data_IF_764433872027
#
_entry.id   IF_764433872027
#
_cell.length_a   1.000
_cell.length_b   1.000
_cell.length_c   1.000
_cell.angle_alpha   90.00
_cell.angle_beta   90.00
_cell.angle_gamma   90.00
#
_symmetry.space_group_name_H-M   'P 1'
#
loop_
_entity.id
_entity.type
_entity.pdbx_description
1 polymer ?
#
# COMPACT_ATOMS: atom_id res chain seq x y z
N UNK A 1 22.81 -17.49 -4.10
CA UNK A 1 23.16 -16.32 -2.70
C UNK A 1 21.76 -15.57 -3.55
N UNK A 2 20.79 -15.30 -2.38
CA UNK A 2 19.36 -14.22 -3.06
C UNK A 2 19.64 -13.04 -2.75
N UNK A 3 19.26 -11.96 -3.44
CA UNK A 3 19.39 -10.28 -3.68
C UNK A 3 19.42 -9.76 -2.52
N UNK A 4 19.13 -10.39 -1.34
CA UNK A 4 19.02 -9.79 -0.10
C UNK A 4 19.74 -10.53 1.12
N UNK A 5 20.95 -11.36 0.72
CA UNK A 5 21.86 -11.69 1.57
C UNK A 5 22.56 -10.77 2.03
N UNK A 6 22.56 -10.80 3.73
CA UNK A 6 22.84 -9.92 4.48
C UNK A 6 22.67 -8.42 4.59
N UNK A 7 21.18 -8.39 3.92
CA UNK A 7 20.77 -7.18 4.39
C UNK A 7 19.52 -7.11 5.35
N UNK A 8 19.61 -5.99 6.19
CA UNK A 8 17.82 -6.37 7.00
C UNK A 8 17.29 -5.42 6.69
N UNK A 9 15.48 -5.77 6.49
CA UNK A 9 14.30 -5.03 6.42
C UNK A 9 13.72 -5.27 7.48
N UNK A 10 12.97 -3.45 7.46
CA UNK A 10 12.07 -3.26 8.36
C UNK A 10 10.91 -3.74 7.32
N UNK A 11 9.93 -4.05 8.35
CA UNK A 11 8.83 -3.85 7.40
C UNK A 11 7.02 -3.21 8.38
N UNK A 12 6.72 -2.62 8.14
CA UNK A 12 5.81 -1.98 8.98
C UNK A 12 3.83 -2.31 8.75
N UNK A 13 3.25 -3.02 9.19
CA UNK A 13 1.93 -3.96 8.69
C UNK A 13 1.56 -5.13 8.23
N UNK A 14 3.22 -5.74 9.00
CA UNK A 14 3.44 -7.07 8.56
C UNK A 14 2.54 -8.24 8.79
N UNK A 15 1.89 -8.11 9.59
CA UNK A 15 0.80 -9.09 10.04
C UNK A 15 -0.25 -9.73 9.11
N UNK A 16 -0.15 -9.55 8.26
CA UNK A 16 -1.48 -9.90 6.79
C UNK A 16 -1.06 -8.80 5.82
N UNK A 17 -1.58 -9.43 4.63
CA UNK A 17 -1.55 -9.09 3.36
C UNK A 17 -0.77 -8.79 2.62
N UNK A 18 -0.52 -7.52 2.12
CA UNK A 18 0.67 -6.57 1.64
C UNK A 18 2.57 -7.36 2.16
N UNK A 19 2.12 -6.88 3.76
CA UNK A 19 2.75 -6.46 4.49
C UNK A 19 3.71 -8.45 4.78
N UNK A 20 2.61 -9.13 5.08
CA UNK A 20 3.05 -10.38 5.12
C UNK A 20 3.77 -10.72 3.71
N UNK A 21 3.01 -10.59 2.60
CA UNK A 21 3.30 -11.03 1.13
C UNK A 21 4.59 -10.20 1.45
N UNK A 22 5.09 -9.20 1.40
CA UNK A 22 6.65 -8.40 1.66
C UNK A 22 7.61 -9.24 2.09
N UNK A 23 7.28 -9.61 3.51
CA UNK A 23 8.33 -10.65 4.42
C UNK A 23 8.49 -11.72 3.60
N UNK A 24 7.19 -12.51 3.49
CA UNK A 24 7.93 -14.17 2.64
C UNK A 24 8.68 -13.56 1.26
N UNK A 25 8.40 -12.38 0.46
CA UNK A 25 9.13 -12.24 -0.69
C UNK A 25 10.79 -12.09 -0.16
N UNK A 26 10.80 -11.14 0.57
CA UNK A 26 12.48 -10.40 1.43
C UNK A 26 12.80 -11.54 1.75
N UNK A 27 12.39 -12.95 2.82
CA UNK A 27 12.85 -13.75 3.50
C UNK A 27 13.36 -14.85 2.23
N UNK A 28 12.17 -15.35 1.45
CA UNK A 28 12.40 -16.00 0.39
C UNK A 28 14.03 -15.62 -0.73
N UNK A 29 14.73 -14.28 -0.27
CA UNK A 29 15.63 -13.69 -1.27
C UNK A 29 17.00 -13.38 0.05
N UNK A 30 16.79 -14.30 1.21
CA UNK A 30 17.84 -14.04 2.16
C UNK A 30 18.24 -12.99 3.00
N UNK A 31 17.07 -11.90 3.12
CA UNK A 31 16.69 -10.94 3.97
C UNK A 31 16.67 -11.34 5.82
N UNK A 32 17.82 -10.49 6.32
CA UNK A 32 16.92 -10.67 7.56
C UNK A 32 16.08 -9.39 7.78
N UNK A 33 14.73 -9.88 8.67
CA UNK A 33 13.33 -9.29 9.09
C UNK A 33 13.54 -8.75 10.35
N UNK A 34 12.84 -7.49 10.26
CA UNK A 34 12.05 -6.63 11.41
C UNK A 34 10.51 -6.29 11.20
N UNK A 35 9.85 -7.42 11.84
CA UNK A 35 7.96 -7.18 11.20
C UNK A 35 7.74 -6.52 12.83
N UNK A 36 6.92 -5.69 12.00
CA UNK A 36 5.98 -4.63 12.97
C UNK A 36 4.57 -4.26 12.78
N UNK A 37 3.86 -4.87 13.64
CA UNK A 37 2.01 -4.40 13.70
C UNK A 37 2.00 -4.35 15.14
N UNK A 38 0.54 -4.41 15.36
CA UNK A 38 -0.11 -4.09 16.99
C UNK A 38 -0.03 -5.81 17.38
N UNK A 39 -0.78 -6.68 16.17
CA UNK A 39 -0.72 -8.02 16.54
C UNK A 39 0.31 -8.90 16.61
N UNK A 40 0.83 -9.01 18.23
CA UNK A 40 2.07 -9.78 18.22
C UNK A 40 1.79 -11.56 17.55
N UNK A 41 0.73 -11.52 17.82
CA UNK A 41 0.49 -12.95 17.77
C UNK A 41 0.41 -13.59 15.95
N UNK A 42 -0.18 -12.70 15.11
CA UNK A 42 -0.17 -12.86 13.49
C UNK A 42 1.34 -12.35 13.47
N UNK A 43 2.06 -11.30 13.78
CA UNK A 43 3.22 -11.16 13.47
C UNK A 43 4.11 -12.21 13.65
N UNK A 44 4.06 -13.19 14.92
CA UNK A 44 4.72 -14.65 15.07
C UNK A 44 4.39 -15.37 14.31
N UNK A 45 3.09 -15.97 13.59
CA UNK A 45 2.63 -16.36 12.37
C UNK A 45 3.59 -16.30 11.08
N UNK A 46 3.64 -14.86 10.68
CA UNK A 46 4.31 -14.66 9.92
C UNK A 46 5.77 -14.82 9.87
N UNK A 47 6.52 -14.85 11.15
CA UNK A 47 8.02 -14.69 11.44
C UNK A 47 8.28 -16.22 11.33
N UNK A 48 7.35 -17.05 12.01
CA UNK A 48 7.80 -18.29 11.57
C UNK A 48 7.94 -18.80 10.17
N UNK A 49 6.72 -18.61 9.16
CA UNK A 49 6.75 -19.06 7.88
C UNK A 49 8.65 -18.25 7.31
N UNK A 50 9.02 -17.22 7.59
CA UNK A 50 9.99 -15.92 7.28
C UNK A 50 11.06 -17.35 7.82
N UNK A 51 11.17 -17.30 8.97
CA UNK A 51 12.73 -18.33 9.73
C UNK A 51 12.48 -19.75 8.67
N UNK A 52 11.25 -20.21 8.65
CA UNK A 52 11.33 -21.48 7.92
C UNK A 52 12.49 -21.26 6.42
N UNK A 53 12.14 -20.22 6.33
CA UNK A 53 13.05 -19.35 4.45
C UNK A 53 14.84 -19.74 4.85
N UNK A 54 14.98 -19.71 6.15
CA UNK A 54 16.36 -18.86 6.93
C UNK A 54 16.28 -17.85 7.32
N UNK A 55 15.59 -16.50 7.01
CA UNK A 55 15.66 -15.33 7.65
C UNK A 55 16.02 -15.38 8.95
N UNK A 56 16.57 -14.25 9.62
CA UNK A 56 17.16 -14.22 10.99
C UNK A 56 15.30 -13.41 10.75
N UNK A 57 14.56 -13.10 11.72
CA UNK A 57 13.09 -12.41 12.13
C UNK A 57 13.18 -11.82 13.52
N UNK A 58 12.93 -11.07 13.95
CA UNK A 58 12.68 -10.21 14.51
C UNK A 58 10.85 -9.81 14.66
N UNK A 59 10.29 -10.03 15.77
CA UNK A 59 8.99 -9.37 16.18
C UNK A 59 9.21 -8.44 16.99
N UNK A 60 8.73 -6.80 16.68
CA UNK A 60 8.46 -6.08 17.17
C UNK A 60 7.56 -5.16 17.33
N UNK A 61 6.47 -5.24 18.18
CA UNK A 61 4.61 -5.78 17.62
C UNK A 61 4.98 -3.55 18.18
N UNK A 62 4.21 -3.01 17.76
CA UNK A 62 3.92 -1.48 17.90
C UNK A 62 2.91 -0.71 16.84
N UNK A 63 2.61 -0.20 17.48
CA UNK A 63 1.36 0.70 16.97
C UNK A 63 2.39 2.56 16.40
N UNK A 64 2.27 2.51 14.75
CA UNK A 64 2.36 3.24 13.52
C UNK A 64 2.18 4.63 14.11
N UNK A 65 0.81 4.77 14.74
CA UNK A 65 0.53 6.22 15.25
C UNK A 65 0.74 6.26 16.05
N UNK A 66 1.60 5.42 17.17
CA UNK A 66 2.51 6.26 18.69
C UNK A 66 3.81 6.28 18.62
N UNK A 67 4.49 7.47 18.47
CA UNK A 67 5.79 8.09 18.25
C UNK A 67 6.95 6.79 19.35
N UNK A 68 6.74 6.60 20.51
CA UNK A 68 7.25 6.11 21.17
C UNK A 68 7.40 4.78 20.87
N UNK A 69 6.15 4.13 20.42
CA UNK A 69 6.21 2.58 19.40
C UNK A 69 7.16 2.68 18.30
N UNK A 70 7.02 3.49 17.68
CA UNK A 70 8.04 3.96 16.69
C UNK A 70 9.29 3.72 16.62
N UNK A 71 10.05 4.56 17.78
CA UNK A 71 11.27 4.79 18.88
C UNK A 71 11.48 3.47 19.11
N UNK A 72 10.74 2.73 19.77
CA UNK A 72 11.36 1.75 20.12
C UNK A 72 11.48 0.37 19.30
N UNK A 73 10.59 0.76 18.23
CA UNK A 73 10.84 -0.81 17.01
C UNK A 73 11.97 -0.54 16.24
N UNK A 74 12.54 0.52 15.80
CA UNK A 74 13.79 1.06 15.09
C UNK A 74 14.87 0.96 16.37
N UNK A 75 14.60 1.28 17.35
CA UNK A 75 16.35 0.87 18.36
C UNK A 75 15.87 -0.48 18.68
N UNK A 76 15.07 -1.40 18.58
CA UNK A 76 14.95 -3.18 18.60
C UNK A 76 15.45 -3.42 17.65
N UNK A 77 15.36 -2.68 16.32
CA UNK A 77 15.96 -3.22 14.97
C UNK A 77 17.11 -3.41 14.82
N UNK A 78 17.43 -1.71 15.27
CA UNK A 78 19.56 -1.27 14.85
C UNK A 78 20.03 -2.23 16.36
N UNK A 79 19.30 -2.66 17.56
CA UNK A 79 19.75 -3.20 18.68
C UNK A 79 20.36 -5.04 17.87
N UNK A 80 19.39 -5.34 17.20
CA UNK A 80 19.14 -6.65 16.85
C UNK A 80 20.09 -7.53 15.90
N UNK A 81 20.39 -6.58 14.83
CA UNK A 81 20.68 -6.61 13.55
C UNK A 81 21.84 -5.68 13.50
N UNK A 82 22.08 -4.78 13.72
CA UNK A 82 22.86 -3.47 13.77
C UNK A 82 22.89 -2.55 12.68
N UNK A 83 21.97 -2.81 11.94
CA UNK A 83 21.62 -2.02 10.61
C UNK A 83 20.03 -2.44 10.18
N UNK A 84 19.55 -1.14 9.69
CA UNK A 84 18.49 -1.00 8.39
C UNK A 84 18.61 -0.88 6.93
N UNK A 85 18.84 -1.85 6.30
CA UNK A 85 19.59 -1.43 4.96
C UNK A 85 18.34 -0.82 4.26
N UNK A 86 16.89 -1.57 4.39
CA UNK A 86 16.04 -1.20 3.72
C UNK A 86 14.49 -0.82 4.67
N UNK A 87 13.36 0.09 4.47
CA UNK A 87 12.49 0.13 5.11
C UNK A 87 10.99 -0.05 4.33
N UNK A 88 10.25 -0.94 4.25
CA UNK A 88 9.16 -1.11 3.86
C UNK A 88 7.98 -0.56 4.26
N UNK A 89 7.32 0.72 4.30
CA UNK A 89 6.26 1.44 4.64
C UNK A 89 4.82 1.44 4.39
N UNK A 90 4.64 0.01 4.76
CA UNK A 90 3.22 -0.84 4.23
C UNK A 90 2.07 -0.37 4.99
N UNK A 91 2.43 -0.08 6.62
CA UNK A 91 1.13 0.10 7.57
C UNK A 91 0.33 1.45 6.94
N UNK A 92 -1.16 1.02 7.20
CA UNK A 92 -1.99 1.78 6.31
C UNK A 92 -3.95 1.12 6.31
N UNK A 93 -4.41 1.96 6.88
CA UNK A 93 -6.05 1.72 6.74
C UNK A 93 -6.67 2.47 6.17
N UNK A 94 -7.94 2.26 5.63
CA UNK A 94 -9.03 2.87 4.76
C UNK A 94 -10.31 2.94 5.42
N UNK A 95 -11.23 3.91 4.72
CA UNK A 95 -12.51 4.16 5.34
C UNK A 95 -13.26 3.86 4.34
N UNK A 96 -13.79 2.29 4.06
CA UNK A 96 -14.47 1.87 3.31
C UNK A 96 -16.23 1.97 3.24
N UNK A 97 -16.25 2.92 4.03
CA UNK A 97 -17.64 2.96 4.67
C UNK A 97 -18.53 4.20 3.36
N UNK A 98 -17.99 4.88 2.99
CA UNK A 98 -18.37 5.02 1.49
C UNK A 98 -19.11 6.94 2.22
N UNK A 99 -18.73 7.45 3.31
CA UNK A 99 -19.28 9.09 3.60
C UNK A 99 -19.23 9.71 2.70
N UNK A 100 -20.06 10.46 2.31
CA UNK A 100 -19.77 11.53 1.38
C UNK A 100 -19.25 12.80 2.42
N UNK A 101 -18.06 13.36 1.19
CA UNK A 101 -16.88 14.12 1.60
C UNK A 101 -17.69 15.34 2.79
N UNK A 102 -18.57 16.06 2.36
CA UNK A 102 -19.68 16.47 3.43
C UNK A 102 -20.14 16.30 4.76
N UNK A 103 -20.08 15.39 5.08
CA UNK A 103 -20.61 14.52 6.13
C UNK A 103 -19.17 13.53 7.24
N UNK A 104 -18.08 13.79 6.12
CA UNK A 104 -16.90 12.95 6.78
C UNK A 104 -16.35 13.76 8.35
N UNK A 105 -16.23 13.15 9.36
CA UNK A 105 -16.34 12.84 10.29
C UNK A 105 -14.77 13.29 10.60
N UNK A 106 -14.12 14.36 12.08
CA UNK A 106 -12.76 14.66 11.67
C UNK A 106 -12.13 13.77 12.70
N UNK A 107 -13.01 12.92 13.35
CA UNK A 107 -12.23 11.81 14.39
C UNK A 107 -11.67 10.65 13.50
N UNK A 108 -12.46 10.50 12.64
CA UNK A 108 -12.33 9.26 10.94
C UNK A 108 -11.05 9.79 10.24
N UNK A 109 -11.20 11.45 9.91
CA UNK A 109 -10.22 11.95 9.10
C UNK A 109 -8.60 11.80 9.71
N UNK A 110 -8.61 12.33 11.29
CA UNK A 110 -7.05 12.33 11.92
C UNK A 110 -6.72 10.88 12.04
N UNK A 111 -7.53 10.00 11.84
CA UNK A 111 -7.54 8.51 12.67
C UNK A 111 -6.67 7.86 12.07
N UNK A 112 -6.92 8.26 10.13
CA UNK A 112 -6.57 7.80 9.24
C UNK A 112 -5.19 8.46 8.68
N UNK A 113 -5.47 9.72 8.80
CA UNK A 113 -3.76 10.76 8.82
C UNK A 113 -2.70 10.52 9.52
N UNK A 114 -3.08 9.82 11.06
CA UNK A 114 -2.57 9.41 12.08
C UNK A 114 -1.67 8.01 11.85
N UNK A 115 -2.16 7.41 10.66
CA UNK A 115 -1.37 5.93 10.49
C UNK A 115 -1.29 5.88 9.27
N UNK A 116 -1.50 6.37 8.00
CA UNK A 116 -1.04 6.69 6.89
C UNK A 116 -0.11 7.74 6.36
N UNK A 117 -0.18 8.58 7.05
CA UNK A 117 0.80 9.78 6.50
C UNK A 117 1.48 10.13 8.24
N UNK A 118 1.29 10.27 9.10
CA UNK A 118 2.33 10.60 10.48
C UNK A 118 3.10 9.47 10.64
N UNK A 119 1.93 8.36 11.42
CA UNK A 119 2.58 7.05 10.92
C UNK A 119 3.61 7.03 10.38
N UNK A 120 4.09 6.77 9.18
CA UNK A 120 4.78 6.68 7.93
C UNK A 120 6.13 7.75 8.33
N UNK A 121 5.76 8.88 7.66
CA UNK A 121 6.85 10.00 8.74
C UNK A 121 7.59 9.57 9.81
N UNK A 122 6.75 9.08 10.64
CA UNK A 122 7.22 8.54 12.46
C UNK A 122 8.97 7.08 11.64
N UNK A 123 8.48 6.66 10.91
CA UNK A 123 9.39 5.70 10.63
C UNK A 123 10.43 6.19 9.53
N UNK A 124 10.02 6.97 8.90
CA UNK A 124 10.48 7.66 7.82
C UNK A 124 11.97 8.35 8.42
N UNK A 125 11.88 8.88 9.47
CA UNK A 125 12.40 9.80 10.42
C UNK A 125 13.35 9.01 10.88
N UNK A 126 12.75 8.19 11.95
CA UNK A 126 13.67 7.37 12.73
C UNK A 126 14.81 6.21 11.92
N UNK A 127 14.25 5.78 11.08
CA UNK A 127 15.37 5.00 10.36
C UNK A 127 15.92 5.95 9.25
N UNK A 128 15.40 7.35 8.49
CA UNK A 128 16.43 7.55 7.90
C UNK A 128 17.32 8.54 8.65
N UNK A 129 17.23 8.60 10.17
CA UNK A 129 18.41 9.35 11.08
C UNK A 129 20.12 8.23 10.90
N UNK A 130 18.99 7.11 11.20
CA UNK A 130 20.40 5.85 10.74
C UNK A 130 20.92 5.54 9.78
N UNK A 131 19.66 5.60 8.64
CA UNK A 131 20.14 5.81 7.20
C UNK A 131 21.29 6.99 6.61
N UNK A 132 20.98 7.75 7.07
CA UNK A 132 21.84 9.01 6.92
C UNK A 132 22.88 8.86 7.67
N UNK A 133 23.27 9.23 8.48
CA UNK A 133 24.49 8.51 9.66
C UNK A 133 25.21 7.67 9.43
N UNK A 134 24.95 6.55 7.96
CA UNK A 134 25.61 5.57 7.34
C UNK A 134 26.06 5.70 6.11
N UNK A 135 25.35 6.57 5.46
CA UNK A 135 25.46 7.24 4.13
C UNK A 135 24.94 5.79 3.13
N UNK A 136 23.93 5.47 3.61
CA UNK A 136 23.24 3.78 2.82
C UNK A 136 22.12 3.54 3.40
N UNK A 137 20.85 3.46 2.51
CA UNK A 137 19.48 3.47 2.71
C UNK A 137 18.67 3.13 2.03
N UNK A 138 17.44 2.65 1.89
CA UNK A 138 16.34 2.48 1.01
C UNK A 138 14.93 2.54 1.48
N UNK A 139 14.25 3.42 1.45
CA UNK A 139 12.85 3.78 1.67
C UNK A 139 12.02 3.26 0.45
N UNK A 140 10.95 2.54 0.96
CA UNK A 140 10.01 1.97 -0.18
C UNK A 140 8.99 2.28 0.51
N UNK A 141 7.73 3.04 -0.01
CA UNK A 141 6.45 4.13 0.95
C UNK A 141 5.69 2.90 -0.14
N UNK A 142 4.19 2.35 0.75
CA UNK A 142 3.26 1.72 -0.23
C UNK A 142 2.41 3.15 -0.14
N UNK A 143 2.57 4.08 -1.23
CA UNK A 143 1.16 4.66 -1.45
C UNK A 143 -0.35 3.61 -2.15
N UNK A 144 -0.83 4.75 -3.42
CA UNK A 144 -1.77 3.92 -3.92
C UNK A 144 -2.26 4.54 -5.17
N UNK A 145 -2.82 4.36 -6.21
CA UNK A 145 -3.35 4.99 -6.86
C UNK A 145 -4.51 5.83 -6.79
N UNK A 146 -4.95 5.78 -5.55
CA UNK A 146 -5.79 6.97 -4.90
C UNK A 146 -5.36 7.97 -4.92
N UNK A 147 -4.15 7.83 -4.15
CA UNK A 147 -3.38 9.52 -4.25
C UNK A 147 -2.59 10.24 -5.45
N UNK A 148 -2.99 9.05 -6.66
CA UNK A 148 -2.28 10.02 -7.99
C UNK A 148 -3.64 10.74 -9.29
N UNK A 149 -4.98 10.62 -8.46
CA UNK A 149 -5.87 10.91 -8.92
C UNK A 149 -7.44 10.80 -8.42
N UNK A 150 -8.15 11.79 -8.44
CA UNK A 150 -9.48 11.53 -7.53
C UNK A 150 -10.17 10.36 -8.44
N UNK A 151 -11.57 9.96 -7.60
CA UNK A 151 -12.18 8.68 -7.53
C UNK A 151 -13.45 9.04 -7.07
N UNK A 152 -14.64 8.42 -6.95
CA UNK A 152 -15.86 8.47 -6.95
C UNK A 152 -16.28 7.27 -5.74
N UNK A 153 -14.86 7.11 -4.59
CA UNK A 153 -14.89 6.01 -3.57
C UNK A 153 -15.59 6.52 -2.20
N UNK A 154 -15.48 7.54 -2.75
CA UNK A 154 -15.52 8.56 -1.21
C UNK A 154 -14.44 8.11 -0.32
N UNK A 155 -13.57 7.68 -0.65
CA UNK A 155 -12.48 7.62 0.22
C UNK A 155 -11.24 8.61 0.55
N UNK A 156 -12.21 9.92 0.99
CA UNK A 156 -11.17 11.68 1.11
C UNK A 156 -10.06 11.54 1.72
N UNK A 157 -10.17 10.61 3.76
CA UNK A 157 -9.03 11.04 4.14
C UNK A 157 -7.66 10.27 3.26
N UNK A 158 -8.50 8.67 3.26
CA UNK A 158 -7.00 8.36 2.54
C UNK A 158 -6.55 8.54 1.10
N UNK A 159 -7.21 9.14 0.19
CA UNK A 159 -6.88 10.00 -1.01
C UNK A 159 -5.33 10.69 -0.23
N UNK A 160 -6.07 11.76 0.24
CA UNK A 160 -5.29 12.74 0.93
C UNK A 160 -4.12 12.45 1.64
N UNK A 161 -3.92 11.60 2.00
CA UNK A 161 -2.76 10.73 3.18
C UNK A 161 -1.80 10.37 2.31
N UNK A 162 -2.44 9.56 1.12
CA UNK A 162 -1.79 8.40 -0.07
C UNK A 162 -1.21 9.68 -0.86
N UNK A 163 -1.76 10.67 -1.07
CA UNK A 163 -1.37 12.03 -2.07
C UNK A 163 0.03 12.56 -1.40
N UNK A 164 -0.41 12.85 -0.17
CA UNK A 164 1.07 13.43 0.90
C UNK A 164 2.35 12.29 0.77
N UNK A 165 2.12 11.06 1.30
CA UNK A 165 2.93 10.62 1.15
C UNK A 165 3.48 10.39 -0.17
N UNK A 166 3.22 10.40 -0.90
CA UNK A 166 3.60 10.26 -2.88
C UNK A 166 4.62 11.72 -2.77
N UNK A 167 4.15 12.50 -2.30
CA UNK A 167 4.58 14.22 -2.43
C UNK A 167 5.70 13.75 -1.42
N UNK A 168 5.68 13.83 -0.08
CA UNK A 168 6.80 13.23 0.59
C UNK A 168 8.10 12.38 0.04
N UNK A 169 7.49 11.48 -0.41
CA UNK A 169 8.39 10.43 -1.15
C UNK A 169 9.11 11.15 -2.17
N UNK A 170 8.62 12.25 -2.89
CA UNK A 170 9.66 12.79 -3.73
C UNK A 170 10.77 14.16 -3.68
N UNK A 171 9.88 14.94 -2.33
CA UNK A 171 11.09 15.86 -1.47
C UNK A 171 11.58 15.20 -0.39
N UNK A 172 11.91 14.05 0.07
CA UNK A 172 12.93 13.09 0.90
C UNK A 172 14.08 12.23 -0.75
N UNK A 173 12.99 11.98 -1.68
CA UNK A 173 14.57 11.44 -2.47
C UNK A 173 15.04 12.25 -2.92
N UNK A 174 14.93 13.79 -3.70
CA UNK A 174 15.22 14.90 -3.61
C UNK A 174 16.44 15.24 -2.63
N UNK A 175 15.90 15.43 -1.34
CA UNK A 175 17.19 15.60 -0.03
C UNK A 175 17.90 14.92 0.31
N UNK A 176 18.06 13.61 0.44
CA UNK A 176 18.57 12.45 1.06
C UNK A 176 19.51 11.71 -0.05
N UNK A 177 19.45 12.37 -1.39
CA UNK A 177 20.08 11.60 -2.40
C UNK A 177 22.02 11.73 -2.84
N UNK A 178 22.09 12.86 -2.65
CA UNK A 178 23.35 13.00 -1.99
C UNK A 178 24.08 12.99 -0.57
N UNK A 179 23.44 12.19 0.08
CA UNK A 179 23.53 11.60 1.38
C UNK A 179 23.38 10.11 1.73
N UNK A 180 23.26 9.31 0.12
CA UNK A 180 23.20 7.86 0.01
C UNK A 180 22.08 7.27 0.28
N UNK A 181 20.58 7.66 0.78
CA UNK A 181 20.02 7.38 0.47
C UNK A 181 18.73 7.53 -0.34
N UNK A 182 17.71 6.17 -0.92
CA UNK A 182 17.02 6.36 -1.69
C UNK A 182 15.90 6.36 -0.93
N UNK A 183 14.87 7.13 -1.86
CA UNK A 183 13.40 7.14 -1.19
C UNK A 183 12.24 6.98 -2.42
N UNK A 184 11.42 5.82 -2.43
CA UNK A 184 10.64 5.82 -3.42
C UNK A 184 9.29 5.28 -3.39
N UNK A 185 8.36 5.02 -3.80
CA UNK A 185 7.37 4.87 -3.83
C UNK A 185 6.23 3.74 -5.00
N UNK A 186 5.77 2.68 -4.21
CA UNK A 186 4.78 1.85 -4.92
C UNK A 186 3.47 2.10 -4.53
N UNK A 187 2.46 2.26 -5.87
CA UNK A 187 0.96 2.76 -5.91
C UNK A 187 0.49 1.73 -6.81
N UNK A 188 0.04 0.60 -5.35
CA UNK A 188 -0.68 -0.26 -5.98
C UNK A 188 -1.71 -0.32 -6.80
N UNK A 189 -2.83 -0.81 -7.16
CA UNK A 189 -3.95 -0.34 -8.15
C UNK A 189 -4.95 -1.25 -7.10
N UNK A 190 -5.85 -1.99 -7.62
CA UNK A 190 -6.63 -2.96 -6.65
C UNK A 190 -5.99 -4.47 -6.66
N UNK A 191 -5.70 -5.07 -5.59
CA UNK A 191 -4.88 -6.04 -5.71
C UNK A 191 -5.96 -6.77 -4.22
N UNK A 192 -5.72 -8.23 -5.01
CA UNK A 192 -6.39 -8.98 -4.44
C UNK A 192 -5.61 -9.97 -3.31
N UNK A 193 -6.34 -10.36 -2.26
CA UNK A 193 -5.57 -10.89 -1.28
C UNK A 193 -6.23 -11.82 -0.97
N UNK A 194 -6.10 -12.83 -0.13
CA UNK A 194 -6.94 -14.39 0.26
C UNK A 194 -7.85 -13.87 1.15
N UNK A 195 -7.58 -12.84 2.12
CA UNK A 195 -8.36 -12.63 3.42
C UNK A 195 -9.76 -11.53 2.54
N UNK A 196 -9.59 -11.17 1.31
CA UNK A 196 -10.74 -10.19 0.99
C UNK A 196 -11.46 -10.64 -0.24
N UNK A 197 -11.21 -11.57 -1.08
CA UNK A 197 -11.20 -12.51 -2.18
C UNK A 197 -12.41 -12.82 -2.27
N UNK A 198 -12.82 -13.61 -0.75
CA UNK A 198 -14.48 -13.68 -0.62
C UNK A 198 -15.67 -12.83 -0.74
N UNK A 199 -15.18 -12.00 0.42
CA UNK A 199 -15.66 -10.82 -0.07
C UNK A 199 -16.21 -10.05 -1.79
N UNK A 200 -15.01 -9.70 -2.09
CA UNK A 200 -15.22 -8.77 -3.18
C UNK A 200 -15.76 -9.86 -4.49
N UNK A 201 -15.95 -11.15 -4.38
CA UNK A 201 -16.48 -11.83 -5.27
C UNK A 201 -17.92 -11.90 -4.90
N UNK A 202 -18.26 -12.46 -3.56
CA UNK A 202 -19.32 -12.17 -2.97
C UNK A 202 -20.52 -11.22 -3.68
N UNK A 203 -19.51 -9.79 -3.69
CA UNK A 203 -20.07 -8.82 -4.41
C UNK A 203 -20.26 -7.90 -5.51
N UNK A 204 -19.66 -8.91 -6.08
CA UNK A 204 -19.27 -9.06 -7.82
C UNK A 204 -18.37 -7.39 -7.63
N UNK A 205 -17.41 -7.04 -6.83
CA UNK A 205 -16.61 -5.62 -6.99
C UNK A 205 -15.04 -6.35 -7.79
N UNK A 206 -15.01 -7.53 -7.69
CA UNK A 206 -14.20 -8.24 -8.54
C UNK A 206 -14.37 -7.90 -10.38
N UNK A 207 -16.07 -8.19 -10.86
CA UNK A 207 -16.16 -7.93 -11.83
C UNK A 207 -16.16 -6.31 -12.83
N UNK A 208 -16.16 -5.93 -11.46
CA UNK A 208 -16.48 -4.24 -11.51
C UNK A 208 -14.87 -3.51 -11.93
N UNK A 209 -14.03 -4.20 -10.75
CA UNK A 209 -12.86 -3.69 -10.98
C UNK A 209 -12.10 -3.96 -11.90
N UNK A 210 -12.21 -4.99 -12.35
CA UNK A 210 -11.71 -5.68 -13.62
C UNK A 210 -12.02 -4.96 -15.03
N UNK A 211 -13.36 -4.60 -15.12
CA UNK A 211 -14.09 -3.56 -15.85
C UNK A 211 -13.58 -2.69 -16.40
N UNK A 212 -12.77 -1.80 -15.03
CA UNK A 212 -12.08 -0.21 -15.13
C UNK A 212 -10.64 -0.59 -14.85
N UNK A 213 -10.12 -2.15 -14.72
CA UNK A 213 -9.00 -2.00 -15.18
C UNK A 213 -8.29 -2.45 -16.52
N UNK A 214 -7.61 -1.60 -17.20
CA UNK A 214 -7.01 -2.21 -18.52
C UNK A 214 -6.59 -3.68 -18.33
N UNK A 215 -5.71 -3.76 -17.95
CA UNK A 215 -5.67 -5.63 -17.81
C UNK A 215 -6.69 -6.53 -17.87
N UNK A 216 -7.97 -6.03 -17.56
CA UNK A 216 -9.14 -7.07 -17.07
C UNK A 216 -9.17 -7.90 -16.32
N UNK A 217 -8.37 -7.53 -14.83
CA UNK A 217 -8.52 -8.38 -14.08
C UNK A 217 -8.07 -7.55 -12.74
N UNK A 218 -7.99 -7.84 -11.52
CA UNK A 218 -7.36 -7.49 -10.25
C UNK A 218 -5.86 -8.03 -10.41
N UNK A 219 -5.35 -7.22 -9.77
CA UNK A 219 -3.76 -7.40 -9.14
C UNK A 219 -3.71 -8.89 -7.85
N UNK A 220 -2.86 -9.72 -7.93
CA UNK A 220 -2.29 -10.48 -7.04
C UNK A 220 -1.59 -10.11 -6.40
N UNK A 221 -1.38 -10.15 -4.93
CA UNK A 221 -0.13 -10.18 -4.47
C UNK A 221 1.27 -10.21 -4.74
N UNK A 222 1.28 -11.37 -5.49
CA UNK A 222 2.55 -11.62 -5.99
C UNK A 222 3.21 -10.66 -7.13
N UNK A 223 2.33 -9.56 -7.65
CA UNK A 223 2.85 -8.45 -8.60
C UNK A 223 3.42 -7.72 -7.69
N UNK A 224 2.64 -7.30 -6.37
CA UNK A 224 3.27 -6.27 -6.57
C UNK A 224 4.68 -6.70 -5.56
N UNK A 225 4.98 -7.76 -5.07
CA UNK A 225 6.19 -8.13 -4.17
C UNK A 225 7.38 -7.68 -5.16
N UNK A 226 7.69 -7.87 -6.13
CA UNK A 226 8.42 -7.93 -7.02
C UNK A 226 9.08 -6.59 -7.52
N UNK A 227 8.01 -5.51 -7.61
CA UNK A 227 8.29 -4.12 -7.59
C UNK A 227 8.66 -3.52 -6.56
N UNK A 228 8.52 -3.80 -5.31
CA UNK A 228 8.71 -3.25 -4.09
C UNK A 228 10.14 -3.88 -3.63
N UNK A 229 10.57 -5.08 -4.18
CA UNK A 229 12.02 -5.58 -4.16
C UNK A 229 12.94 -5.09 -4.82
N UNK A 230 12.13 -4.85 -6.20
CA UNK A 230 13.37 -3.79 -6.87
C UNK A 230 13.52 -2.65 -6.58
N UNK A 231 13.02 -1.59 -6.34
CA UNK A 231 13.04 -0.37 -5.54
C UNK A 231 13.78 -0.30 -4.40
N UNK A 232 13.64 -1.48 -3.37
CA UNK A 232 14.28 -1.70 -2.76
C UNK A 232 16.27 -2.20 -3.01
N UNK A 233 16.13 -2.69 -3.62
CA UNK A 233 17.51 -3.51 -4.06
C UNK A 233 18.48 -2.47 -4.56
N UNK A 234 19.39 -2.63 -4.91
CA UNK A 234 20.59 -2.26 -5.20
C UNK A 234 20.77 -1.91 -7.03
N UNK A 235 19.77 -2.70 -7.46
CA UNK A 235 19.53 -3.08 -9.01
C UNK A 235 19.08 -1.33 -9.24
N UNK A 236 18.38 -0.72 -8.73
CA UNK A 236 17.22 0.25 -8.52
C UNK A 236 18.50 1.83 -8.00
N UNK A 237 19.46 1.46 -8.35
CA UNK A 237 20.87 2.45 -7.34
C UNK A 237 20.86 3.66 -8.08
N UNK A 238 19.80 4.11 -9.26
CA UNK A 238 19.85 5.29 -10.02
C UNK A 238 18.20 5.79 -9.88
N UNK A 239 17.96 5.32 -9.39
CA UNK A 239 15.97 5.34 -8.76
C UNK A 239 15.67 6.20 -7.57
N UNK A 240 15.60 7.46 -7.61
CA UNK A 240 14.83 7.66 -6.05
C UNK A 240 14.04 8.97 -6.93
N UNK A 241 12.95 9.24 -5.74
CA UNK A 241 11.84 10.23 -5.52
C UNK A 241 10.55 9.52 -7.13
N UNK A 242 10.71 8.56 -7.12
CA UNK A 242 9.54 8.01 -7.99
C UNK A 242 8.70 7.61 -7.20
N UNK A 243 7.53 7.31 -8.25
CA UNK A 243 6.32 6.44 -7.68
C UNK A 243 5.75 5.59 -9.01
N UNK A 244 6.37 4.11 -8.45
CA UNK A 244 5.99 3.49 -9.41
C UNK A 244 4.60 2.70 -9.52
N UNK A 245 3.88 3.23 -10.33
CA UNK A 245 2.47 2.26 -10.55
C UNK A 245 2.35 1.17 -10.55
N UNK A 246 1.81 0.38 -9.91
CA UNK A 246 1.54 -1.17 -10.17
C UNK A 246 0.18 -1.90 -10.48
N UNK A 247 -0.74 -1.06 -11.08
CA UNK A 247 -2.14 -1.02 -11.18
C UNK A 247 -2.74 -1.61 -12.66
N UNK A 248 -1.97 -2.58 -13.27
CA UNK A 248 -2.80 -3.08 -14.30
C UNK A 248 -3.36 -1.92 -15.34
N UNK A 249 -2.64 -0.84 -15.84
CA UNK A 249 -2.59 0.81 -16.50
C UNK A 249 -3.69 1.38 -15.96
N UNK A 250 -4.52 1.15 -14.86
CA UNK A 250 -5.44 2.10 -14.08
C UNK A 250 -5.37 3.58 -14.36
N UNK A 251 -4.18 3.98 -13.94
CA UNK A 251 -3.68 5.34 -13.86
C UNK A 251 -3.29 6.01 -15.36
N UNK A 252 -2.34 5.02 -15.94
CA UNK A 252 -2.08 5.77 -17.34
C UNK A 252 -3.45 5.55 -18.02
N UNK A 253 -4.72 5.18 -18.04
CA UNK A 253 -5.52 5.09 -18.41
C UNK A 253 -6.59 6.71 -18.70
N UNK A 254 -6.04 7.02 -16.97
CA UNK A 254 -6.82 8.85 -16.56
C UNK A 254 -8.47 8.58 -16.25
N UNK A 255 -8.60 7.16 -15.84
CA UNK A 255 -9.61 6.73 -15.85
C UNK A 255 -10.87 7.00 -16.96
N UNK A 256 -10.48 7.50 -17.99
CA UNK A 256 -11.46 7.78 -19.32
C UNK A 256 -12.01 7.07 -20.35
N UNK A 257 -12.89 6.55 -20.71
CA UNK A 257 -13.21 6.03 -21.67
C UNK A 257 -12.60 4.23 -21.67
N UNK A 258 -13.74 3.86 -21.32
CA UNK A 258 -13.46 2.11 -21.15
C UNK A 258 -14.60 1.78 -22.20
N UNK A 259 -13.76 2.14 -23.52
CA UNK A 259 -14.40 1.81 -24.57
C UNK A 259 -14.28 0.10 -24.75
N UNK A 260 -15.81 -0.60 -24.92
CA UNK A 260 -16.12 -1.74 -24.75
C UNK A 260 -14.61 -2.37 -25.36
N UNK A 261 -14.17 -3.42 -25.20
CA UNK A 261 -13.26 -4.43 -25.71
C UNK A 261 -13.59 -4.37 -27.51
N UNK A 262 -12.24 -4.20 -28.49
CA UNK A 262 -12.61 -3.19 -29.96
C UNK A 262 -12.82 -4.71 -30.80
N UNK A 263 -12.96 -5.77 -29.83
CA UNK A 263 -13.37 -7.31 -30.75
C UNK A 263 -15.04 -7.09 -30.62
N UNK A 264 -16.18 -6.18 -30.20
CA UNK A 264 -17.00 -6.06 -30.20
C UNK A 264 -17.23 -4.92 -31.46
N UNK A 265 -18.05 -5.50 -32.26
CA UNK A 265 -18.61 -4.63 -34.31
C UNK A 265 -19.00 -3.61 -32.94
N UNK A 266 -18.45 -2.39 -33.69
CA UNK A 266 -18.97 -0.87 -33.39
C UNK A 266 -20.48 -0.92 -33.83
N UNK A 267 -21.56 -0.83 -32.84
CA UNK A 267 -22.84 -0.92 -33.29
C UNK A 267 -23.45 0.26 -33.14
N UNK A 268 -23.05 0.87 -34.60
CA UNK A 268 -23.54 2.35 -35.16
C UNK A 268 -25.03 2.71 -34.25
N UNK A 269 -25.68 1.70 -33.59
CA UNK A 269 -26.84 2.11 -33.48
C UNK A 269 -26.58 3.04 -31.19
N UNK A 270 -25.28 2.08 -30.79
CA UNK A 270 -25.16 3.01 -29.67
C UNK A 270 -24.35 4.48 -29.48
N UNK A 271 -24.45 4.85 -30.87
CA UNK A 271 -23.81 6.00 -30.76
C UNK A 271 -24.47 7.14 -29.68
N UNK A 272 -24.40 7.65 -28.70
CA UNK A 272 -25.52 8.43 -27.71
C UNK A 272 -25.51 9.94 -28.56
N UNK A 273 -26.65 9.95 -28.57
CA UNK A 273 -27.06 11.26 -29.37
C UNK A 273 -26.76 12.44 -28.13
N UNK A 274 -26.06 13.39 -28.82
CA UNK A 274 -25.90 14.35 -27.74
C UNK A 274 -27.16 14.71 -27.28
N UNK A 275 -27.52 15.48 -26.34
CA UNK A 275 -27.93 16.06 -25.23
C UNK A 275 -29.44 14.86 -24.62
N UNK A 276 -29.04 13.82 -24.21
CA UNK A 276 -29.50 12.25 -23.74
C UNK A 276 -28.51 12.23 -23.12
N UNK A 277 -28.78 12.12 -21.66
CA UNK A 277 -28.00 12.10 -20.33
C UNK A 277 -27.25 10.57 -21.21
N UNK A 278 -26.31 10.09 -20.55
CA UNK A 278 -25.66 8.75 -20.85
C UNK A 278 -26.82 8.03 -20.59
N UNK A 279 -27.57 6.67 -21.74
CA UNK A 279 -28.17 6.05 -21.14
C UNK A 279 -27.45 4.94 -20.50
N UNK A 280 -27.75 4.11 -18.88
CA UNK A 280 -26.59 3.03 -18.47
C UNK A 280 -26.02 4.12 -17.65
N UNK A 281 -25.74 5.32 -17.09
CA UNK A 281 -25.25 5.20 -15.72
C UNK A 281 -25.86 4.64 -14.93
N UNK A 282 -25.52 3.34 -14.75
CA UNK A 282 -26.05 2.46 -13.42
C UNK A 282 -26.03 2.99 -12.59
N UNK A 283 -27.23 3.22 -11.78
CA UNK A 283 -27.34 4.28 -10.48
C UNK A 283 -26.50 2.90 -9.33
N UNK A 284 -25.52 3.76 -8.36
CA UNK A 284 -24.70 3.05 -7.59
C UNK A 284 -24.76 1.84 -7.62
N UNK A 285 -23.93 0.32 -8.05
CA UNK A 285 -24.41 -0.74 -7.77
C UNK A 285 -24.66 -0.93 -6.65
N UNK A 286 -25.80 -1.72 -5.88
CA UNK A 286 -26.44 -2.66 -4.91
C UNK A 286 -25.32 -2.61 -3.99
N UNK A 287 -23.95 -3.37 -4.23
CA UNK A 287 -22.71 -3.18 -3.42
C UNK A 287 -22.03 -2.14 -2.50
N UNK A 288 -22.64 -1.15 -3.39
CA UNK A 288 -22.27 0.22 -2.79
C UNK A 288 -22.83 0.82 -1.35
N UNK A 289 -24.21 0.09 -1.13
CA UNK A 289 -25.28 -0.03 -0.35
C UNK A 289 -24.48 -0.73 0.78
N UNK A 290 -23.80 -1.78 0.47
CA UNK A 290 -23.16 -2.74 1.03
C UNK A 290 -22.01 -2.61 1.86
N UNK A 291 -21.23 -1.47 1.52
CA UNK A 291 -20.05 -0.90 1.82
C UNK A 291 -20.15 -0.04 3.20
N UNK A 292 -21.49 0.32 3.07
CA UNK A 292 -22.34 1.52 4.25
C UNK A 292 -22.22 0.10 5.84
N UNK A 293 -22.49 -1.12 5.10
CA UNK A 293 -22.58 -2.08 6.36
C UNK A 293 -20.97 -2.21 6.51
N UNK A 294 -20.15 -2.01 6.24
CA UNK A 294 -18.49 -2.83 6.39
C UNK A 294 -18.86 -3.81 6.10
N UNK A 295 -17.33 -4.38 5.27
CA UNK A 295 -17.26 -5.92 4.93
C UNK A 295 -17.02 -6.55 6.07
N UNK A 296 -18.02 -7.71 6.07
CA UNK A 296 -18.25 -8.82 6.54
C UNK A 296 -16.44 -9.28 7.29
N UNK A 297 -16.39 -9.81 8.41
CA UNK A 297 -15.45 -10.33 8.49
C UNK A 297 -13.96 -9.15 8.73
N UNK A 298 -13.74 -8.00 8.42
CA UNK A 298 -13.33 -6.99 8.12
C UNK A 298 -13.27 -5.95 9.72
N UNK A 299 -12.69 -6.41 10.45
CA UNK A 299 -13.36 -5.57 12.19
C UNK A 299 -12.18 -4.21 11.96
N UNK A 300 -12.79 -3.25 11.34
CA UNK A 300 -11.87 -1.83 11.61
C UNK A 300 -12.26 -1.40 13.34
N UNK A 301 -11.37 -1.53 14.01
CA UNK A 301 -11.40 -0.53 15.26
C UNK A 301 -11.56 0.80 14.95
N UNK A 302 -12.94 1.11 14.64
CA UNK A 302 -12.90 3.06 14.85
C UNK A 302 -12.52 3.68 16.08
N UNK A 303 -11.36 4.76 16.20
CA UNK A 303 -11.43 5.14 17.74
C UNK A 303 -12.79 5.50 18.86
N UNK A 304 -12.86 4.98 19.78
CA UNK A 304 -14.15 5.78 20.43
C UNK A 304 -14.30 6.60 20.83
N UNK A 305 -15.56 7.24 20.24
CA UNK A 305 -16.20 8.59 20.06
C UNK A 305 -15.50 9.52 21.65
#
# INVERSE_FOLDING_TARGET
MGQFTGKTVLITGASYGLGEGFAEGFAKEGADLVLTARSKDLLEAVAERCRALGSKVTVAPGDVAVEEDVIRVVKTAIAEHGKIDALINNAGVSDMRGVAPEQYDMTTWNWILSIDLNGAFMYIREVGRHMLENHSGNIVNICSIMGSGANEMNVIAYTAAKGALRNLTQQLGCEWADRGVRVNSVSPGFIITEMVRPALEGMGMDKWIASRTPMRRIGELSEIVGPVMFLASDVASYITGHDLMVDGGTNASNGTYQIPPIHHEWNKDTTPKVGTGYPGVSPRPDWYQVMEMGIPGIHYPLPEA
#
